data_IF_346932858085
#
_entry.id   IF_346932858085
#
_cell.length_a   1.000
_cell.length_b   1.000
_cell.length_c   1.000
_cell.angle_alpha   90.00
_cell.angle_beta   90.00
_cell.angle_gamma   90.00
#
_symmetry.space_group_name_H-M   'P 1'
#
loop_
_entity.id
_entity.type
_entity.pdbx_description
1 polymer ?
#
# COMPACT_ATOMS: atom_id res chain seq x y z
N UNK A 1 13.36 -15.73 -18.31
CA UNK A 1 12.18 -14.84 -18.00
C UNK A 1 11.51 -15.46 -18.26
N UNK A 2 10.26 -16.04 -18.14
CA UNK A 2 8.90 -16.68 -18.78
C UNK A 2 8.43 -15.50 -19.49
N UNK A 3 8.08 -15.29 -21.14
CA UNK A 3 7.71 -14.58 -21.86
C UNK A 3 6.70 -13.97 -21.61
N UNK A 4 5.49 -15.46 -20.33
CA UNK A 4 4.38 -15.11 -19.68
C UNK A 4 4.47 -13.80 -18.82
N UNK A 5 4.87 -13.91 -17.91
CA UNK A 5 5.46 -12.95 -16.84
C UNK A 5 5.75 -11.73 -17.28
N UNK A 6 6.47 -11.30 -18.26
CA UNK A 6 7.35 -10.11 -19.32
C UNK A 6 5.71 -9.92 -19.41
N UNK A 7 4.63 -10.24 -20.20
CA UNK A 7 3.41 -10.19 -20.75
C UNK A 7 2.67 -9.47 -19.84
N UNK A 8 2.36 -9.92 -18.85
CA UNK A 8 1.27 -9.86 -17.48
C UNK A 8 2.16 -8.80 -16.71
N UNK A 9 3.43 -8.38 -17.00
CA UNK A 9 3.99 -7.42 -16.60
C UNK A 9 3.54 -5.71 -17.67
N UNK A 10 3.79 -6.10 -18.68
CA UNK A 10 3.08 -4.89 -19.49
C UNK A 10 1.71 -4.78 -19.90
N UNK A 11 0.61 -5.86 -19.15
CA UNK A 11 -0.46 -5.50 -19.33
C UNK A 11 -1.07 -4.84 -18.24
N UNK A 12 -0.18 -5.16 -16.90
CA UNK A 12 -0.70 -4.60 -15.26
C UNK A 12 -0.77 -2.70 -15.64
N UNK A 13 0.94 -2.47 -16.17
CA UNK A 13 0.95 -1.03 -16.21
C UNK A 13 0.13 -0.52 -17.14
N UNK A 14 -0.65 -1.31 -18.46
CA UNK A 14 -1.41 -0.45 -19.41
C UNK A 14 -2.85 -0.21 -18.84
N UNK A 15 -3.22 -1.41 -17.69
CA UNK A 15 -4.23 -1.34 -17.17
C UNK A 15 -4.32 -0.05 -16.29
N UNK A 16 -3.23 -0.03 -15.51
CA UNK A 16 -2.86 1.01 -14.36
C UNK A 16 -3.11 2.52 -15.09
N UNK A 17 -1.91 2.49 -16.12
CA UNK A 17 -2.31 3.82 -16.89
C UNK A 17 -3.98 4.28 -17.58
N UNK A 18 -4.38 3.33 -17.53
CA UNK A 18 -5.92 3.57 -18.04
C UNK A 18 -6.61 3.74 -17.13
N UNK A 19 -6.21 3.25 -15.76
CA UNK A 19 -7.30 3.62 -14.38
C UNK A 19 -6.79 5.25 -13.62
N UNK A 20 -5.35 5.58 -14.62
CA UNK A 20 -4.98 6.95 -13.56
C UNK A 20 -5.65 7.97 -14.47
N UNK A 21 -5.49 7.79 -15.69
CA UNK A 21 -6.20 8.59 -16.89
C UNK A 21 -8.08 8.97 -16.68
N UNK A 22 -8.77 8.00 -16.49
CA UNK A 22 -10.08 7.81 -15.92
C UNK A 22 -10.03 8.33 -14.52
N UNK A 23 -9.21 8.07 -13.57
CA UNK A 23 -9.60 8.89 -12.35
C UNK A 23 -9.31 10.08 -12.32
N UNK A 24 -8.58 11.02 -12.98
CA UNK A 24 -8.12 12.16 -13.36
C UNK A 24 -9.66 12.58 -14.20
N UNK A 25 -9.95 12.60 -15.00
CA UNK A 25 -10.99 12.61 -15.70
C UNK A 25 -12.48 12.69 -14.64
N UNK A 26 -12.45 11.69 -14.07
CA UNK A 26 -13.89 11.80 -13.05
C UNK A 26 -13.13 12.75 -11.78
N UNK A 27 -12.35 13.19 -11.18
CA UNK A 27 -11.76 14.18 -10.58
C UNK A 27 -12.32 15.36 -10.98
N UNK A 28 -12.15 15.90 -12.56
CA UNK A 28 -12.22 16.88 -13.31
C UNK A 28 -14.08 17.15 -13.08
N UNK A 29 -14.38 16.08 -13.48
CA UNK A 29 -16.12 16.49 -13.45
C UNK A 29 -16.43 16.93 -11.72
N UNK A 30 -15.54 16.78 -10.66
CA UNK A 30 -15.95 17.33 -9.37
C UNK A 30 -15.33 18.38 -9.32
N UNK A 31 -13.73 19.19 -9.77
CA UNK A 31 -13.60 20.16 -10.09
C UNK A 31 -13.74 21.55 -10.34
N UNK A 32 -14.42 21.05 -11.66
CA UNK A 32 -15.67 22.29 -12.13
C UNK A 32 -16.57 22.62 -11.38
N UNK A 33 -17.10 21.27 -10.98
CA UNK A 33 -18.48 22.28 -10.12
C UNK A 33 -18.23 23.08 -9.07
N UNK A 34 -17.43 23.25 -8.69
CA UNK A 34 -16.42 24.80 -7.44
C UNK A 34 -16.39 25.78 -8.26
N UNK A 35 -16.40 25.95 -9.70
CA UNK A 35 -15.79 26.93 -10.26
C UNK A 35 -16.77 27.85 -11.38
N UNK A 36 -18.06 26.76 -11.35
CA UNK A 36 -19.43 27.78 -11.48
C UNK A 36 -20.06 28.29 -10.55
N UNK A 37 -19.36 29.32 -10.03
CA UNK A 37 -20.21 30.85 -8.82
C UNK A 37 -21.09 30.95 -9.94
N UNK A 38 -22.52 30.39 -9.49
CA UNK A 38 -23.56 31.43 -9.79
C UNK A 38 -24.13 31.95 -11.44
N UNK A 39 -24.86 30.87 -12.10
CA UNK A 39 -25.88 30.89 -13.35
C UNK A 39 -26.44 29.79 -13.62
N UNK A 40 -27.65 29.57 -13.48
CA UNK A 40 -28.84 28.18 -14.04
C UNK A 40 -28.04 27.18 -14.14
N UNK A 41 -27.44 26.14 -13.14
CA UNK A 41 -27.54 25.33 -13.12
C UNK A 41 -29.12 24.39 -13.81
N UNK A 42 -29.06 23.96 -14.81
CA UNK A 42 -30.46 23.37 -15.01
C UNK A 42 -30.04 21.97 -14.82
N UNK A 43 -31.37 21.53 -14.54
CA UNK A 43 -31.41 20.24 -13.98
C UNK A 43 -30.68 18.72 -15.19
N UNK A 44 -31.25 19.42 -16.48
CA UNK A 44 -30.76 18.74 -17.80
C UNK A 44 -28.94 18.46 -17.32
N UNK A 45 -28.36 19.43 -16.72
CA UNK A 45 -26.81 19.55 -16.74
C UNK A 45 -26.70 18.62 -15.44
N UNK A 46 -27.29 18.23 -14.50
CA UNK A 46 -27.23 17.99 -13.03
C UNK A 46 -26.81 16.09 -14.13
N UNK A 47 -27.87 16.00 -14.01
CA UNK A 47 -28.34 14.69 -14.82
C UNK A 47 -27.03 13.80 -15.63
N UNK A 48 -26.65 15.14 -16.78
CA UNK A 48 -26.19 14.36 -17.59
C UNK A 48 -24.32 14.46 -17.51
N UNK A 49 -24.45 15.30 -15.93
CA UNK A 49 -22.93 14.72 -15.03
C UNK A 49 -23.02 13.94 -14.16
N UNK A 50 -24.22 13.24 -13.92
CA UNK A 50 -24.34 12.27 -13.13
C UNK A 50 -24.16 10.66 -13.94
N UNK A 51 -24.62 11.04 -15.32
CA UNK A 51 -24.72 9.72 -16.26
C UNK A 51 -23.59 9.41 -16.37
N UNK A 52 -22.62 10.33 -16.79
CA UNK A 52 -21.24 10.38 -16.92
C UNK A 52 -20.38 10.06 -16.02
N UNK A 53 -20.82 10.63 -14.84
CA UNK A 53 -19.86 9.98 -13.37
C UNK A 53 -20.60 8.37 -13.37
N UNK A 54 -21.55 7.64 -13.35
CA UNK A 54 -21.97 6.24 -13.29
C UNK A 54 -21.32 5.68 -14.74
N UNK A 55 -21.21 5.92 -15.78
CA UNK A 55 -20.42 5.42 -16.93
C UNK A 55 -18.90 5.25 -16.58
N UNK A 56 -18.33 6.36 -15.79
CA UNK A 56 -16.70 5.86 -15.36
C UNK A 56 -16.58 5.04 -14.71
N UNK A 57 -17.50 5.24 -13.27
CA UNK A 57 -17.29 4.74 -12.09
C UNK A 57 -17.42 2.92 -12.72
N UNK A 58 -18.38 2.96 -13.61
CA UNK A 58 -18.51 1.40 -13.91
C UNK A 58 -17.18 0.83 -14.84
N UNK A 59 -16.65 1.98 -15.18
CA UNK A 59 -15.33 1.41 -16.25
C UNK A 59 -14.23 1.40 -15.63
N UNK A 60 -13.95 2.14 -14.35
CA UNK A 60 -12.84 2.34 -13.16
C UNK A 60 -13.16 1.01 -12.52
N UNK A 61 -14.24 0.30 -12.06
CA UNK A 61 -14.81 -0.76 -11.09
C UNK A 61 -13.91 -2.06 -12.37
N UNK A 62 -14.72 -2.30 -13.55
CA UNK A 62 -14.13 -2.68 -14.04
C UNK A 62 -12.35 -2.93 -14.65
N UNK A 63 -11.97 -1.66 -15.05
CA UNK A 63 -10.47 -1.70 -14.80
C UNK A 63 -9.93 -2.39 -13.75
N UNK A 64 -10.16 -1.88 -12.64
CA UNK A 64 -9.56 -2.63 -10.84
C UNK A 64 -10.13 -4.04 -10.93
N UNK A 65 -11.32 -4.54 -11.58
CA UNK A 65 -11.14 -5.98 -11.59
C UNK A 65 -10.23 -6.59 -12.76
N UNK A 66 -9.91 -6.37 -13.73
CA UNK A 66 -8.72 -6.77 -14.67
C UNK A 66 -7.21 -6.84 -14.10
N UNK A 67 -7.12 -5.43 -13.42
CA UNK A 67 -5.98 -5.39 -12.87
C UNK A 67 -5.83 -6.59 -11.69
N UNK A 68 -7.10 -6.85 -11.14
CA UNK A 68 -6.93 -7.67 -9.97
C UNK A 68 -6.36 -8.98 -10.05
N UNK A 69 -7.37 -9.65 -11.62
CA UNK A 69 -7.19 -10.57 -12.09
C UNK A 69 -5.65 -11.04 -12.81
N UNK A 70 -5.33 -9.86 -13.85
CA UNK A 70 -3.86 -9.96 -13.73
C UNK A 70 -3.15 -10.20 -12.73
N UNK A 71 -3.28 -9.38 -11.43
CA UNK A 71 -2.13 -9.45 -10.35
C UNK A 71 -2.46 -11.30 -9.68
N UNK A 72 -3.41 -11.39 -9.81
CA UNK A 72 -3.55 -13.00 -9.51
C UNK A 72 -3.05 -13.82 -10.55
N UNK A 73 -3.14 -13.48 -12.10
CA UNK A 73 -2.39 -14.42 -12.74
C UNK A 73 -1.17 -14.28 -12.25
N UNK A 74 0.05 -13.26 -12.16
CA UNK A 74 1.42 -13.04 -11.78
C UNK A 74 1.55 -13.87 -10.43
N UNK A 75 0.50 -14.07 -9.48
CA UNK A 75 0.88 -14.89 -8.21
C UNK A 75 1.01 -16.29 -8.53
N UNK A 76 -0.31 -16.82 -9.50
CA UNK A 76 -0.37 -18.17 -9.57
C UNK A 76 0.82 -18.71 -10.45
N UNK A 77 1.43 -17.82 -11.29
CA UNK A 77 2.88 -18.21 -12.08
C UNK A 77 3.88 -18.11 -11.61
N UNK A 78 4.10 -17.29 -10.05
CA UNK A 78 4.92 -16.88 -8.75
C UNK A 78 5.32 -18.56 -8.39
N UNK A 79 3.73 -18.92 -8.05
CA UNK A 79 4.01 -19.83 -7.45
C UNK A 79 3.74 -21.61 -7.64
N UNK A 80 2.85 -21.19 -9.18
CA UNK A 80 3.39 -22.52 -9.94
C UNK A 80 4.16 -23.12 -10.57
N UNK A 81 5.37 -22.46 -10.42
CA UNK A 81 6.75 -22.23 -10.74
C UNK A 81 7.71 -22.25 -9.62
N UNK A 82 6.88 -22.80 -8.35
CA UNK A 82 8.01 -22.21 -7.47
C UNK A 82 9.07 -23.52 -7.09
N UNK A 83 8.92 -24.45 -8.10
CA UNK A 83 10.06 -25.26 -8.29
C UNK A 83 10.87 -24.76 -9.49
N UNK A 84 10.76 -23.48 -10.05
CA UNK A 84 11.88 -23.19 -10.69
C UNK A 84 13.03 -22.07 -10.17
N UNK A 85 14.04 -22.08 -9.91
CA UNK A 85 15.32 -21.43 -9.54
C UNK A 85 14.68 -19.80 -9.14
N UNK A 86 14.30 -19.33 -10.76
CA UNK A 86 13.70 -18.19 -10.88
C UNK A 86 13.03 -17.48 -9.77
N UNK A 87 11.57 -18.25 -9.57
CA UNK A 87 10.50 -17.65 -9.09
C UNK A 87 10.46 -17.49 -7.44
N UNK A 88 11.75 -18.01 -6.89
CA UNK A 88 11.97 -17.63 -5.84
C UNK A 88 13.04 -16.45 -5.54
N UNK A 89 13.23 -15.66 -6.30
CA UNK A 89 13.66 -14.44 -6.81
C UNK A 89 13.09 -13.16 -6.13
N UNK A 90 13.62 -12.73 -4.96
CA UNK A 90 13.02 -11.84 -4.45
C UNK A 90 12.85 -10.51 -4.80
N UNK A 91 13.25 -10.15 -6.57
CA UNK A 91 12.94 -9.06 -7.10
C UNK A 91 11.34 -9.46 -7.68
N UNK A 92 10.88 -10.78 -7.94
CA UNK A 92 9.92 -11.19 -8.57
C UNK A 92 8.58 -10.78 -6.74
N UNK A 93 8.88 -11.25 -5.92
CA UNK A 93 8.40 -11.17 -4.58
C UNK A 93 8.07 -9.99 -4.21
N UNK A 94 9.04 -8.70 -4.91
CA UNK A 94 8.70 -7.51 -4.39
C UNK A 94 7.99 -6.84 -5.35
N UNK A 95 8.08 -6.81 -7.24
CA UNK A 95 7.14 -6.22 -7.77
C UNK A 95 5.72 -6.92 -7.44
N UNK A 96 5.54 -8.33 -7.40
CA UNK A 96 3.96 -8.78 -7.30
C UNK A 96 3.67 -7.73 -5.72
N UNK A 97 4.62 -8.06 -4.81
CA UNK A 97 3.58 -7.02 -3.75
C UNK A 97 3.31 -5.70 -4.01
N UNK A 98 4.48 -5.14 -4.78
CA UNK A 98 4.36 -3.64 -5.55
C UNK A 98 3.18 -3.58 -6.39
N UNK A 99 2.90 -4.34 -7.20
CA UNK A 99 1.27 -4.40 -8.21
C UNK A 99 0.38 -4.75 -6.90
N UNK A 100 0.34 -5.38 -5.69
CA UNK A 100 -0.84 -5.26 -4.94
C UNK A 100 -0.99 -3.98 -4.24
N UNK A 101 0.09 -3.44 -4.07
CA UNK A 101 0.10 -2.33 -3.07
C UNK A 101 -0.51 -0.94 -4.13
N UNK A 102 0.03 -1.21 -5.47
CA UNK A 102 -0.85 -0.25 -6.49
C UNK A 102 -2.27 -0.14 -6.47
N UNK A 103 -2.67 -1.62 -6.59
CA UNK A 103 -4.06 -1.90 -6.50
C UNK A 103 -4.84 -1.37 -5.81
N UNK A 104 -4.23 -1.63 -4.29
CA UNK A 104 -4.73 -1.28 -3.12
C UNK A 104 -5.01 0.23 -3.38
N UNK A 105 -4.04 1.29 -3.73
CA UNK A 105 -4.36 2.22 -3.75
C UNK A 105 -4.81 3.02 -5.02
N UNK A 106 -4.98 2.60 -5.61
CA UNK A 106 -6.19 2.22 -6.65
C UNK A 106 -7.52 2.45 -6.49
N UNK A 107 -7.68 1.12 -5.66
CA UNK A 107 -9.18 0.73 -4.85
C UNK A 107 -9.58 2.11 -3.52
N UNK A 108 -8.62 2.51 -2.99
CA UNK A 108 -8.74 3.88 -2.14
C UNK A 108 -9.38 5.22 -2.95
N UNK A 109 -8.32 5.50 -3.87
CA UNK A 109 -8.52 6.61 -4.28
C UNK A 109 -9.66 6.76 -4.96
N UNK A 110 -9.99 5.41 -6.09
CA UNK A 110 -11.10 5.42 -6.49
C UNK A 110 -12.69 5.69 -5.58
N UNK A 111 -12.36 5.06 -4.25
CA UNK A 111 -14.12 5.51 -3.45
C UNK A 111 -13.79 6.86 -2.83
N UNK A 112 -12.20 7.28 -2.55
CA UNK A 112 -12.62 8.80 -1.90
C UNK A 112 -13.09 9.44 -3.19
N UNK A 113 -12.43 8.99 -4.50
CA UNK A 113 -13.03 10.08 -5.94
C UNK A 113 -14.82 10.11 -5.92
N UNK A 114 -15.24 8.51 -5.60
CA UNK A 114 -16.41 8.52 -5.38
C UNK A 114 -17.33 8.81 -4.85
N UNK A 115 -16.88 9.10 -3.20
CA UNK A 115 -17.54 9.79 -2.09
C UNK A 115 -17.51 11.35 -2.44
N UNK A 116 -16.18 11.56 -2.67
CA UNK A 116 -16.35 13.29 -3.38
C UNK A 116 -17.50 13.98 -4.59
N UNK A 117 -17.17 12.71 -5.56
CA UNK A 117 -18.53 12.78 -6.15
C UNK A 117 -19.84 13.40 -5.87
N UNK A 118 -20.53 11.94 -5.32
CA UNK A 118 -21.51 11.97 -4.63
C UNK A 118 -21.55 13.21 -3.54
N UNK A 119 -21.34 13.79 -2.84
CA UNK A 119 -21.11 15.09 -1.88
C UNK A 119 -21.49 15.94 -2.66
N UNK A 120 -20.52 16.04 -4.27
CA UNK A 120 -21.02 17.18 -4.95
C UNK A 120 -22.19 17.36 -5.80
N UNK A 121 -23.12 16.20 -5.95
CA UNK A 121 -24.47 15.87 -6.35
C UNK A 121 -25.01 15.45 -5.83
N UNK A 122 -24.85 15.71 -4.64
CA UNK A 122 -25.78 16.02 -3.23
C UNK A 122 -26.14 17.07 -2.98
N UNK A 123 -25.26 18.33 -3.02
CA UNK A 123 -25.07 19.88 -2.84
C UNK A 123 -25.96 20.32 -3.92
N UNK A 124 -25.37 19.74 -4.98
CA UNK A 124 -26.09 20.35 -6.48
C UNK A 124 -27.56 19.72 -6.49
N UNK A 125 -27.77 18.95 -6.24
CA UNK A 125 -29.33 18.60 -5.73
C UNK A 125 -30.11 19.44 -4.86
N UNK A 126 -29.28 19.61 -3.61
CA UNK A 126 -30.07 20.26 -2.60
C UNK A 126 -30.13 21.67 -2.99
N UNK A 127 -29.26 22.01 -3.54
CA UNK A 127 -28.75 23.70 -4.36
C UNK A 127 -30.08 23.71 -5.37
N UNK A 128 -30.41 22.88 -6.63
CA UNK A 128 -31.49 22.60 -7.59
C UNK A 128 -32.70 22.84 -7.06
N UNK A 129 -33.10 21.78 -5.90
CA UNK A 129 -34.31 22.45 -5.33
C UNK A 129 -34.62 23.33 -4.50
N UNK A 130 -33.54 23.82 -3.73
CA UNK A 130 -33.96 25.05 -3.32
C UNK A 130 -34.24 26.53 -4.11
N UNK A 131 -33.95 26.18 -5.91
CA UNK A 131 -34.44 27.17 -6.85
C UNK A 131 -35.75 26.94 -7.54
N UNK A 132 -35.82 25.89 -7.09
CA UNK A 132 -37.44 25.30 -7.99
C UNK A 132 -38.45 25.76 -6.70
N UNK A 133 -38.41 25.94 -5.82
CA UNK A 133 -39.10 26.65 -4.57
C UNK A 133 -39.34 27.48 -4.16
N UNK A 134 -38.82 28.33 -4.71
CA UNK A 134 -39.05 29.88 -4.63
C UNK A 134 -40.74 30.02 -4.91
N UNK A 135 -41.69 28.83 -4.66
CA UNK A 135 -42.82 30.04 -4.20
C UNK A 135 -43.02 30.36 -3.19
N UNK A 136 -43.39 32.02 -2.88
CA UNK A 136 -43.70 32.16 -1.88
C UNK A 136 -44.53 32.42 -0.67
N UNK A 137 -44.25 32.48 0.87
CA UNK A 137 -45.28 32.44 1.11
C UNK A 137 -45.41 31.06 2.69
N UNK A 138 -45.57 30.04 2.11
CA UNK A 138 -46.72 28.77 3.09
C UNK A 138 -46.11 28.23 4.03
N UNK A 139 -44.37 27.27 4.05
CA UNK A 139 -43.78 26.63 4.81
C UNK A 139 -42.69 27.02 5.34
N UNK A 140 -42.78 28.01 6.14
CA UNK A 140 -41.45 28.50 6.84
C UNK A 140 -41.54 27.58 8.20
N UNK A 141 -42.07 27.22 9.04
CA UNK A 141 -42.28 26.60 9.77
C UNK A 141 -42.03 24.78 9.69
N UNK A 142 -42.53 24.48 9.22
CA UNK A 142 -41.75 22.72 8.31
C UNK A 142 -40.49 22.34 8.15
N UNK A 143 -39.78 23.51 7.53
CA UNK A 143 -38.17 23.79 7.18
C UNK A 143 -37.43 23.39 8.04
N UNK A 144 -37.92 24.46 9.27
CA UNK A 144 -36.98 24.56 10.57
C UNK A 144 -36.72 22.90 11.09
N UNK A 145 -37.90 22.43 11.08
CA UNK A 145 -37.76 20.77 11.63
C UNK A 145 -36.65 20.22 11.51
N UNK A 146 -37.08 19.75 9.60
CA UNK A 146 -36.47 19.07 8.89
C UNK A 146 -35.01 19.36 8.99
N UNK A 147 -34.17 20.34 9.06
CA UNK A 147 -33.07 21.18 9.10
C UNK A 147 -32.59 20.39 10.40
N UNK A 148 -33.42 20.41 11.60
CA UNK A 148 -32.52 20.29 13.02
C UNK A 148 -32.76 18.65 13.39
N UNK A 149 -33.67 18.03 12.20
CA UNK A 149 -33.68 16.87 12.33
C UNK A 149 -32.32 15.97 11.49
N UNK A 150 -32.06 16.23 10.95
CA UNK A 150 -30.85 15.95 9.74
C UNK A 150 -29.55 16.31 10.57
N UNK A 151 -29.62 17.65 11.16
CA UNK A 151 -28.34 18.42 12.27
C UNK A 151 -27.93 17.03 13.28
N UNK A 152 -29.30 16.83 13.61
CA UNK A 152 -29.25 15.81 14.72
C UNK A 152 -28.37 14.61 14.02
N UNK A 153 -28.97 14.06 12.98
CA UNK A 153 -28.47 13.11 12.55
C UNK A 153 -26.86 12.70 11.89
N UNK A 154 -26.74 14.04 11.69
CA UNK A 154 -24.82 14.53 11.49
C UNK A 154 -24.52 14.52 12.48
N UNK A 155 -24.94 14.93 14.00
CA UNK A 155 -24.27 15.07 15.46
C UNK A 155 -24.44 13.98 16.25
N UNK A 156 -25.15 12.77 15.22
CA UNK A 156 -24.53 11.47 15.92
C UNK A 156 -24.21 10.64 15.16
N UNK A 157 -23.38 10.83 13.64
CA UNK A 157 -22.86 10.61 12.73
C UNK A 157 -21.48 10.53 13.23
N UNK A 158 -21.18 12.37 13.88
CA UNK A 158 -19.98 12.49 14.14
C UNK A 158 -19.81 12.05 15.62
N UNK A 159 -20.40 12.13 16.62
CA UNK A 159 -20.00 11.38 17.70
C UNK A 159 -19.57 9.66 17.37
N UNK A 160 -20.12 9.03 16.60
CA UNK A 160 -19.86 7.42 16.50
C UNK A 160 -18.25 7.69 15.70
N UNK A 161 -18.11 8.69 14.84
CA UNK A 161 -17.04 8.36 13.91
C UNK A 161 -15.82 9.20 15.01
N UNK A 162 -16.21 10.32 16.05
CA UNK A 162 -14.75 10.64 17.09
C UNK A 162 -14.55 8.98 17.68
N UNK A 163 -15.72 8.67 18.39
CA UNK A 163 -15.25 7.46 18.85
C UNK A 163 -14.33 6.30 18.26
N UNK A 164 -15.00 6.37 16.70
CA UNK A 164 -13.81 5.31 16.15
C UNK A 164 -12.50 5.83 16.57
N UNK A 165 -12.05 7.17 16.23
CA UNK A 165 -11.02 8.00 16.05
C UNK A 165 -10.39 7.47 17.03
N UNK A 166 -10.78 8.05 18.48
CA UNK A 166 -10.49 7.89 19.94
C UNK A 166 -9.99 6.21 20.19
N UNK A 167 -10.32 5.43 19.22
CA UNK A 167 -10.18 3.77 19.97
C UNK A 167 -9.10 3.59 18.76
N UNK A 168 -8.79 4.28 17.64
CA UNK A 168 -7.95 4.02 17.19
C UNK A 168 -6.71 4.87 17.49
N UNK A 169 -7.07 5.87 18.24
CA UNK A 169 -5.66 6.71 18.65
C UNK A 169 -5.02 5.89 20.41
N UNK A 170 -6.45 5.37 20.85
CA UNK A 170 -5.80 5.26 21.79
C UNK A 170 -5.12 3.44 21.68
N UNK A 171 -5.32 2.69 20.56
CA UNK A 171 -4.58 1.68 20.15
C UNK A 171 -3.33 1.83 19.39
N UNK A 172 -3.08 3.06 18.62
CA UNK A 172 -2.02 3.64 18.28
C UNK A 172 -1.50 3.86 19.40
N UNK A 173 -1.60 5.04 20.87
CA UNK A 173 -0.82 5.33 21.91
C UNK A 173 -0.13 3.82 22.58
N UNK A 174 -0.91 2.44 22.33
CA UNK A 174 -0.45 1.49 23.16
C UNK A 174 0.67 1.33 22.60
N UNK A 175 0.01 0.76 21.15
CA UNK A 175 1.49 -0.13 20.15
C UNK A 175 2.32 1.15 20.09
N UNK A 176 2.91 2.54 20.10
CA UNK A 176 3.61 3.13 20.32
C UNK A 176 4.19 2.98 21.59
N UNK A 177 3.48 2.66 22.83
CA UNK A 177 4.57 2.58 24.00
C UNK A 177 4.98 1.00 24.24
N UNK A 178 4.10 0.06 23.68
CA UNK A 178 4.71 -1.26 23.34
C UNK A 178 5.78 -1.54 22.70
N UNK A 179 5.76 -0.51 21.24
CA UNK A 179 7.19 -0.58 20.61
C UNK A 179 8.73 0.54 21.27
N UNK A 180 7.96 1.18 21.97
CA UNK A 180 9.29 2.01 22.81
C UNK A 180 9.98 1.06 23.89
N UNK A 181 8.55 -0.04 24.31
CA UNK A 181 9.77 -1.28 25.26
C UNK A 181 10.50 -2.02 24.41
N UNK A 182 9.89 -2.57 23.28
CA UNK A 182 10.83 -3.34 22.42
C UNK A 182 11.90 -2.59 22.04
N UNK A 183 12.03 -1.56 21.80
CA UNK A 183 13.41 -0.78 21.11
C UNK A 183 14.03 -0.90 22.77
N UNK A 184 13.90 -0.90 23.79
CA UNK A 184 14.63 -0.89 24.91
C UNK A 184 15.17 -2.34 25.36
N UNK A 185 14.65 -3.66 25.44
CA UNK A 185 14.73 -4.44 25.14
C UNK A 185 15.90 -5.10 23.94
N UNK A 186 15.79 -4.63 22.99
CA UNK A 186 16.37 -4.52 21.94
C UNK A 186 18.05 -4.10 22.22
N UNK A 187 18.02 -2.44 22.67
CA UNK A 187 19.58 -1.55 23.37
C UNK A 187 19.77 -2.53 24.65
N UNK A 188 19.08 -3.40 25.22
CA UNK A 188 20.06 -3.77 26.23
C UNK A 188 20.57 -5.41 25.56
N UNK A 189 19.88 -6.31 24.57
CA UNK A 189 20.44 -7.42 24.07
C UNK A 189 21.86 -6.57 23.05
N UNK A 190 21.96 -5.65 22.30
CA UNK A 190 22.87 -5.03 21.42
C UNK A 190 23.18 -4.62 22.42
N UNK A 191 23.45 -4.13 23.76
CA UNK A 191 24.24 -3.54 24.78
C UNK A 191 25.23 -5.33 25.52
N UNK A 192 24.34 -5.68 25.67
CA UNK A 192 25.04 -7.36 25.82
C UNK A 192 26.00 -8.01 24.84
N UNK A 193 25.53 -8.05 23.28
CA UNK A 193 26.06 -8.02 22.82
C UNK A 193 27.51 -7.18 22.48
N UNK A 194 27.70 -6.06 22.59
CA UNK A 194 28.52 -5.06 22.33
C UNK A 194 29.83 -5.46 23.72
N UNK A 195 29.31 -5.68 24.60
CA UNK A 195 30.29 -5.80 25.66
C UNK A 195 31.00 -7.38 25.75
N UNK A 196 30.09 -8.80 24.90
CA UNK A 196 30.63 -9.70 24.15
C UNK A 196 32.15 -9.59 22.78
N UNK A 197 31.43 -8.57 22.26
CA UNK A 197 32.54 -7.70 21.01
C UNK A 197 33.84 -8.46 21.50
N UNK A 198 34.40 -7.57 22.33
CA UNK A 198 35.86 -7.93 22.59
C UNK A 198 35.95 -9.37 22.71
N UNK A 199 35.19 -10.00 23.41
CA UNK A 199 35.86 -11.37 23.92
C UNK A 199 35.83 -12.07 22.71
N UNK A 200 34.80 -12.08 22.30
CA UNK A 200 34.91 -12.54 20.32
C UNK A 200 35.89 -12.53 19.73
N UNK A 201 36.33 -11.33 19.57
CA UNK A 201 37.65 -10.54 19.18
C UNK A 201 39.17 -11.23 19.61
N UNK A 202 38.92 -11.41 20.77
CA UNK A 202 40.19 -12.09 21.48
C UNK A 202 40.22 -13.46 21.15
N UNK A 203 38.69 -14.72 21.31
CA UNK A 203 38.68 -15.82 20.57
C UNK A 203 38.97 -16.18 19.36
N UNK A 204 38.72 -15.09 18.34
CA UNK A 204 39.54 -14.72 16.98
C UNK A 204 41.02 -14.97 16.50
N UNK A 205 41.26 -14.04 17.55
CA UNK A 205 43.00 -13.95 17.46
C UNK A 205 43.39 -15.20 18.33
N UNK A 206 42.99 -15.37 19.27
CA UNK A 206 43.47 -16.79 19.34
C UNK A 206 43.56 -18.40 18.69
N UNK A 207 42.27 -18.27 17.96
CA UNK A 207 42.31 -19.15 16.57
C UNK A 207 43.75 -18.65 15.56
N UNK A 208 43.12 -17.63 15.25
CA UNK A 208 44.58 -17.24 13.95
C UNK A 208 45.93 -17.46 14.33
N UNK A 209 46.42 -17.13 16.07
CA UNK A 209 47.64 -17.33 16.30
C UNK A 209 47.48 -19.46 16.08
N UNK A 210 46.58 -19.79 16.71
CA UNK A 210 46.90 -21.41 16.62
C UNK A 210 46.74 -22.05 15.14
N UNK A 211 45.59 -20.82 14.10
CA UNK A 211 46.18 -21.40 12.73
C UNK A 211 47.34 -21.42 12.25
N UNK A 212 48.08 -20.15 12.42
CA UNK A 212 49.39 -19.85 12.31
C UNK A 212 50.59 -20.82 12.65
N UNK A 213 50.18 -21.21 13.60
CA UNK A 213 51.22 -22.27 14.80
C UNK A 213 51.15 -23.58 14.30
N UNK A 214 49.73 -24.14 13.65
CA UNK A 214 49.42 -25.41 12.72
C UNK A 214 50.14 -25.54 11.79
N UNK A 215 49.87 -24.26 10.70
CA UNK A 215 50.23 -24.11 9.46
C UNK A 215 51.87 -24.10 9.33
N UNK A 216 53.03 -23.44 10.45
CA UNK A 216 54.20 -23.64 10.83
C UNK A 216 54.41 -25.49 10.78
N UNK A 217 53.89 -26.12 11.89
CA UNK A 217 54.25 -27.10 12.18
C UNK A 217 53.83 -28.24 11.47
N UNK A 218 52.62 -27.89 9.93
CA UNK A 218 52.44 -28.55 8.74
C UNK A 218 53.67 -28.32 7.98
N UNK A 219 53.91 -27.05 7.80
CA UNK A 219 54.61 -26.63 6.84
C UNK A 219 56.23 -27.15 7.17
N UNK A 220 57.07 -27.02 8.64
CA UNK A 220 57.69 -27.82 8.95
C UNK A 220 58.03 -28.87 8.96
N UNK A 221 56.42 -29.95 9.48
CA UNK A 221 56.38 -31.47 8.50
C UNK A 221 56.90 -31.95 7.29
N UNK A 222 56.44 -30.78 6.82
CA UNK A 222 56.61 -30.64 5.01
C UNK A 222 58.09 -31.09 4.57
N UNK A 223 58.56 -30.02 4.86
CA UNK A 223 59.63 -29.66 4.58
C UNK A 223 60.95 -30.22 5.24
N UNK A 224 60.64 -31.15 6.01
CA UNK A 224 61.54 -31.86 6.72
C UNK A 224 61.21 -33.61 6.37
N UNK A 225 60.34 -33.71 5.34
CA UNK A 225 60.04 -35.09 4.21
C UNK A 225 60.59 -35.05 2.78
N UNK A 226 61.83 -34.51 2.71
CA UNK A 226 62.31 -35.16 1.31
C UNK A 226 63.75 -35.89 1.66
N UNK A 227 63.44 -36.70 2.28
CA UNK A 227 64.52 -38.06 2.00
C UNK A 227 64.52 -39.01 3.18
N UNK A 228 63.73 -39.75 2.50
CA UNK A 228 63.34 -41.04 2.67
C UNK A 228 62.43 -41.77 1.64
N UNK A 229 63.02 -41.54 0.15
CA UNK A 229 62.39 -42.36 -0.38
C UNK A 229 63.49 -42.56 -2.01
N UNK A 230 64.30 -42.92 -1.38
CA UNK A 230 65.55 -43.88 -1.98
C UNK A 230 66.67 -44.71 -1.30
N UNK A 231 66.08 -46.23 -1.23
CA UNK A 231 67.19 -47.67 -0.79
C UNK A 231 65.67 -48.49 -0.71
N UNK A 232 65.63 -49.18 -1.55
CA UNK A 232 65.09 -50.40 -1.57
C UNK A 232 64.54 -50.94 -3.13
N UNK A 233 65.55 -50.66 -3.91
CA UNK A 233 65.19 -51.39 -5.37
C UNK A 233 66.94 -52.07 -5.57
N UNK A 234 67.22 -53.52 -4.66
CA UNK A 234 68.13 -54.67 -5.17
C UNK A 234 67.53 -55.83 -4.55
#
# INVERSE_FOLDING_TARGET
>A
MSEAWDALRKKARSTENSIDVKLVSLNKLTGNSHVSGGFDIDEKTVSSRQTSFRTMSTEIEGLIEQLTNINKDMKDIAGAQSSASWANNPAIQHTIRRHEEILRDYGSEFRKARDNVNQVLQRELLLSSSNENRSPAVNNRARGYDMFLKENDHINSCDRLLDEQLEMAMSTKENVARQGINLRGISTRLHYISKKYPAINNLMQKIKTKKQKNTLIFGGRHLLLPHFHHFLDH
#
